data_IF_100017046001
#
_entry.id   IF_100017046001
#
_cell.length_a   1.000
_cell.length_b   1.000
_cell.length_c   1.000
_cell.angle_alpha   90.00
_cell.angle_beta   90.00
_cell.angle_gamma   90.00
#
_symmetry.space_group_name_H-M   'P 1'
#
loop_
_entity.id
_entity.type
_entity.pdbx_description
1 polymer ?
#
# COMPACT_ATOMS: atom_id res chain seq x y z
N UNK A 1 9.49 2.11 -18.77
CA UNK A 1 10.04 2.37 -17.83
C UNK A 1 10.45 0.99 -16.36
N UNK A 2 9.62 -0.03 -16.56
CA UNK A 2 10.24 -1.29 -15.93
C UNK A 2 10.12 -1.20 -14.55
N UNK A 3 9.39 -0.07 -14.08
CA UNK A 3 9.63 -0.10 -12.63
C UNK A 3 8.31 -1.13 -11.82
N UNK A 4 8.36 -1.76 -11.29
CA UNK A 4 7.70 -2.98 -10.12
C UNK A 4 7.25 -2.29 -8.98
N UNK A 5 6.09 -2.51 -8.26
CA UNK A 5 5.60 -2.28 -7.20
C UNK A 5 4.61 -3.71 -6.31
N UNK A 6 4.75 -3.69 -5.35
CA UNK A 6 3.82 -4.02 -4.45
C UNK A 6 2.36 -3.29 -4.67
N UNK A 7 1.28 -4.29 -5.07
CA UNK A 7 0.33 -3.69 -4.16
C UNK A 7 -0.53 -4.47 -3.59
N UNK A 8 -1.46 -3.50 -2.10
CA UNK A 8 -1.88 -4.69 -1.42
C UNK A 8 -3.53 -3.60 -1.03
N UNK A 9 -4.15 -4.51 -1.30
CA UNK A 9 -5.71 -3.90 -1.54
C UNK A 9 -6.57 -4.19 0.12
N UNK A 10 -6.93 -3.61 1.07
CA UNK A 10 -7.27 -3.60 2.53
C UNK A 10 -8.98 -3.89 2.17
N UNK A 11 -9.65 -4.33 1.83
CA UNK A 11 -11.20 -4.71 2.25
C UNK A 11 -11.90 -5.55 3.40
N UNK A 12 -11.37 -5.62 4.31
CA UNK A 12 -11.73 -6.02 5.53
C UNK A 12 -10.63 -5.28 6.89
N UNK A 13 -11.80 -5.18 7.30
CA UNK A 13 -11.32 -5.00 9.28
C UNK A 13 -11.76 -4.87 10.03
N UNK A 14 -11.06 -5.74 11.38
CA UNK A 14 -11.03 -6.03 12.44
C UNK A 14 -10.32 -5.23 13.41
N UNK A 15 -10.28 -4.38 13.85
CA UNK A 15 -9.14 -3.78 14.84
C UNK A 15 -8.17 -4.65 15.08
N UNK A 16 -7.93 -5.75 16.06
CA UNK A 16 -7.01 -6.80 16.13
C UNK A 16 -6.11 -6.80 14.54
N UNK A 17 -6.93 -7.33 13.68
CA UNK A 17 -5.73 -7.75 12.59
C UNK A 17 -5.90 -6.73 11.70
N UNK A 18 -6.28 -5.24 11.90
CA UNK A 18 -5.80 -4.30 11.03
C UNK A 18 -4.71 -3.31 11.90
N UNK A 19 -4.51 -3.64 13.15
CA UNK A 19 -3.44 -3.34 14.21
C UNK A 19 -1.91 -4.43 13.89
N UNK A 20 -2.19 -5.89 13.79
CA UNK A 20 -1.38 -6.56 13.34
C UNK A 20 -0.92 -6.84 11.80
N UNK A 21 -1.20 -6.05 10.90
CA UNK A 21 -1.39 -5.94 9.56
C UNK A 21 -0.36 -5.17 9.34
N UNK A 22 -0.93 -4.00 9.88
CA UNK A 22 -0.07 -2.05 9.84
C UNK A 22 1.31 -2.11 10.74
N UNK A 23 1.06 -3.33 11.78
CA UNK A 23 3.05 -3.67 12.51
C UNK A 23 3.35 -4.47 11.07
N UNK A 24 3.33 -5.16 10.64
CA UNK A 24 3.67 -5.64 9.42
C UNK A 24 4.05 -4.63 8.54
N UNK A 25 3.37 -4.25 8.25
CA UNK A 25 3.65 -3.14 7.08
C UNK A 25 4.73 -1.69 7.18
N UNK A 26 4.90 -2.01 8.51
CA UNK A 26 5.98 -0.70 8.86
C UNK A 26 7.06 -1.70 8.88
N UNK A 27 7.09 -3.02 9.61
CA UNK A 27 8.32 -3.53 9.62
C UNK A 27 8.93 -4.17 8.22
N UNK A 28 8.12 -4.25 7.06
CA UNK A 28 9.26 -4.65 5.65
C UNK A 28 9.15 -3.48 5.29
N UNK A 29 9.60 -1.99 6.17
CA UNK A 29 10.63 -1.36 5.43
C UNK A 29 10.26 -0.96 3.90
N UNK A 30 9.56 -1.42 3.28
CA UNK A 30 8.94 -1.61 1.99
C UNK A 30 8.73 -0.15 1.34
N UNK A 31 9.58 0.41 0.44
CA UNK A 31 8.97 1.82 -0.10
C UNK A 31 8.51 1.51 -1.52
N UNK A 32 8.43 0.49 -2.26
CA UNK A 32 8.29 -0.17 -3.30
C UNK A 32 6.68 -0.70 -3.17
N UNK A 33 6.10 -0.27 -1.70
CA UNK A 33 4.36 -0.72 -1.89
C UNK A 33 3.21 0.42 -1.77
N UNK A 34 2.44 -0.32 -2.31
CA UNK A 34 1.31 0.39 -2.87
C UNK A 34 0.16 0.04 -1.62
N UNK A 35 -0.15 0.96 -0.63
CA UNK A 35 -1.68 0.10 0.01
C UNK A 35 -3.05 0.90 -0.32
N UNK A 36 -3.27 0.46 -0.89
CA UNK A 36 -4.77 0.11 -1.46
C UNK A 36 -5.92 0.04 -0.21
N UNK A 37 -6.41 1.11 0.73
CA UNK A 37 -7.44 1.33 1.25
C UNK A 37 -9.10 1.53 1.62
N UNK A 38 -9.91 0.58 1.27
CA UNK A 38 -11.21 0.91 0.86
C UNK A 38 -11.82 1.96 2.19
N UNK A 39 -12.35 2.96 1.83
CA UNK A 39 -12.78 4.06 2.23
C UNK A 39 -14.08 3.71 3.36
N UNK A 40 -14.62 2.38 3.17
CA UNK A 40 -15.96 1.58 3.80
C UNK A 40 -15.18 1.45 5.13
N UNK A 41 -14.28 1.10 5.58
CA UNK A 41 -13.41 1.04 6.71
C UNK A 41 -13.35 2.01 7.77
N UNK A 42 -13.39 1.37 8.65
CA UNK A 42 -13.38 2.46 9.84
C UNK A 42 -11.85 2.79 10.46
N UNK A 43 -11.16 3.38 9.46
CA UNK A 43 -9.94 4.00 9.75
C UNK A 43 -9.41 5.19 9.00
N UNK A 44 -8.75 5.61 9.26
CA UNK A 44 -7.84 7.64 9.09
C UNK A 44 -6.37 7.28 7.93
N UNK A 45 -6.35 7.75 7.75
CA UNK A 45 -5.10 8.47 7.06
C UNK A 45 -4.13 8.25 8.29
N UNK A 46 -4.01 8.82 9.54
CA UNK A 46 -2.97 8.88 10.73
C UNK A 46 -2.64 7.64 11.02
N UNK A 47 -3.57 6.47 10.71
CA UNK A 47 -3.44 4.84 11.42
C UNK A 47 -2.09 4.42 10.27
N UNK A 48 -2.01 5.20 9.26
CA UNK A 48 -0.99 4.77 7.86
C UNK A 48 0.63 5.29 7.90
N UNK A 49 0.23 6.69 9.13
CA UNK A 49 1.47 8.08 8.30
C UNK A 49 3.16 6.38 8.89
N UNK A 50 3.00 5.92 9.39
CA UNK A 50 4.23 5.32 9.76
C UNK A 50 4.62 3.69 9.15
N UNK A 51 3.23 3.68 7.52
CA UNK A 51 3.73 2.51 6.92
C UNK A 51 4.67 3.26 5.84
N UNK A 52 5.90 2.70 5.65
CA UNK A 52 6.78 2.73 4.62
C UNK A 52 6.11 2.54 3.23
N UNK A 53 6.46 3.58 1.81
CA UNK A 53 5.70 3.34 0.84
C UNK A 53 4.22 4.16 0.63
N UNK A 54 3.63 4.03 -0.31
CA UNK A 54 2.27 4.79 -0.68
C UNK A 54 0.73 4.16 -0.29
N UNK A 55 0.61 5.22 0.67
CA UNK A 55 -1.19 4.70 0.86
C UNK A 55 -1.93 5.61 -0.25
N UNK A 56 -3.11 4.68 -0.06
CA UNK A 56 -4.46 5.84 -0.70
C UNK A 56 -5.79 4.89 -0.97
N UNK A 57 -6.89 5.93 -0.28
CA UNK A 57 -8.40 5.21 -0.29
C UNK A 57 -9.03 5.53 -1.46
N UNK A 58 -9.63 4.54 -1.45
CA UNK A 58 -10.73 4.04 -2.30
C UNK A 58 -12.21 3.82 -2.00
N UNK A 59 -13.44 4.13 -2.86
CA UNK A 59 -14.58 4.08 -2.21
C UNK A 59 -15.05 2.65 -2.90
N UNK A 60 -15.34 2.43 -4.25
CA UNK A 60 -16.06 1.41 -4.90
C UNK A 60 -14.59 0.25 -5.98
N UNK A 61 -13.62 0.83 -6.28
CA UNK A 61 -13.25 0.61 -7.26
C UNK A 61 -11.36 1.01 -6.86
N UNK A 62 -10.04 0.27 -7.19
CA UNK A 62 -9.29 0.87 -7.65
C UNK A 62 -9.09 1.39 -8.74
N UNK A 63 -8.99 2.66 -9.06
CA UNK A 63 -8.45 3.18 -10.86
C UNK A 63 -7.22 2.99 -11.38
N UNK A 64 -7.06 1.89 -12.00
CA UNK A 64 -5.49 1.89 -12.36
C UNK A 64 -4.93 3.26 -13.01
N UNK A 65 -6.06 4.85 -12.93
CA UNK A 65 -4.94 5.83 -13.10
C UNK A 65 -4.67 6.26 -11.83
N UNK A 66 -5.12 6.28 -10.65
CA UNK A 66 -4.70 6.49 -9.20
C UNK A 66 -3.45 6.00 -8.99
N UNK A 67 -3.25 4.66 -9.00
CA UNK A 67 -2.34 3.89 -9.04
C UNK A 67 -1.13 4.18 -9.47
N UNK A 68 -1.09 4.11 -11.17
CA UNK A 68 -0.09 4.92 -12.03
C UNK A 68 0.34 6.21 -11.29
N UNK A 69 -0.53 7.11 -11.03
CA UNK A 69 -0.20 7.77 -10.57
C UNK A 69 0.90 8.07 -8.97
N UNK A 70 0.32 7.61 -7.97
CA UNK A 70 1.03 6.83 -7.09
C UNK A 70 2.32 6.01 -7.31
N UNK A 71 2.58 5.16 -8.25
CA UNK A 71 3.87 4.49 -8.74
C UNK A 71 5.01 6.01 -9.32
N UNK A 72 4.44 7.04 -9.68
CA UNK A 72 5.46 7.97 -10.17
C UNK A 72 5.87 8.56 -8.62
N UNK A 73 5.75 8.26 -7.48
CA UNK A 73 5.76 8.91 -5.92
C UNK A 73 6.51 7.90 -4.97
N UNK A 74 6.64 6.71 -5.13
CA UNK A 74 6.98 6.01 -4.60
C UNK A 74 8.93 5.44 -5.08
N UNK A 75 9.21 5.07 -4.31
CA UNK A 75 10.86 4.60 -4.87
C UNK A 75 10.32 2.95 -5.23
N UNK A 76 11.08 2.80 -6.46
CA UNK A 76 10.90 1.55 -7.72
C UNK A 76 11.63 0.25 -6.75
N UNK A 77 10.94 -0.76 -6.86
CA UNK A 77 11.74 -1.87 -6.26
C UNK A 77 13.32 -1.78 -6.89
N UNK A 78 14.32 -2.00 -5.96
CA UNK A 78 15.45 -2.18 -5.77
C UNK A 78 15.58 -3.69 -6.83
N UNK A 79 16.25 -3.29 -8.34
CA UNK A 79 16.15 -4.31 -9.11
C UNK A 79 16.94 -5.45 -8.76
N UNK A 80 16.88 -6.24 -7.35
CA UNK A 80 17.85 -7.28 -6.96
C UNK A 80 17.34 -8.80 -7.37
N UNK A 81 16.18 -9.04 -7.70
CA UNK A 81 15.83 -9.78 -7.43
C UNK A 81 14.98 -10.36 -8.90
N UNK A 82 15.52 -11.06 -9.60
CA UNK A 82 14.60 -11.66 -10.78
C UNK A 82 14.25 -12.61 -9.93
N UNK A 83 12.67 -12.50 -10.77
CA UNK A 83 11.64 -13.50 -10.21
C UNK A 83 11.96 -14.69 -11.67
N UNK A 84 12.75 -15.77 -11.37
CA UNK A 84 12.90 -16.61 -11.65
C UNK A 84 11.52 -17.77 -12.02
#
# INVERSE_FOLDING_TARGET
>A
DGRIALLEIMGYWRPEYLRRKLEKLRQAHRKDLLVAVSSNLNVSEDDFKNVPGGVFFFRNKVQPKDVIHLLDQIEPHATGQTIK
#
